data_IF_790235666184
#
_entry.id   IF_790235666184
#
_cell.length_a   1.000
_cell.length_b   1.000
_cell.length_c   1.000
_cell.angle_alpha   90.00
_cell.angle_beta   90.00
_cell.angle_gamma   90.00
#
_symmetry.space_group_name_H-M   'P 1'
#
loop_
_entity.id
_entity.type
_entity.pdbx_description
1 polymer ?
#
# COMPACT_ATOMS: atom_id res chain seq x y z
N UNK A 1 2.08 -15.73 -7.82
CA UNK A 1 1.78 -14.02 -7.71
C UNK A 1 3.23 -13.18 -7.90
N UNK A 2 3.68 -12.52 -8.65
CA UNK A 2 5.27 -12.32 -9.14
C UNK A 2 5.10 -10.42 -8.66
N UNK A 3 6.44 -10.06 -8.43
CA UNK A 3 6.31 -8.52 -8.31
C UNK A 3 5.65 -7.51 -9.32
N UNK A 4 5.99 -8.35 -10.51
CA UNK A 4 5.23 -7.08 -11.45
C UNK A 4 3.78 -7.21 -11.76
N UNK A 5 3.13 -8.40 -11.58
CA UNK A 5 1.82 -8.58 -11.54
C UNK A 5 1.30 -7.94 -10.40
N UNK A 6 2.02 -7.97 -9.33
CA UNK A 6 1.23 -6.71 -7.98
C UNK A 6 1.57 -5.72 -8.62
N UNK A 7 2.59 -5.09 -8.86
CA UNK A 7 3.05 -3.68 -9.00
C UNK A 7 2.23 -2.78 -10.07
N UNK A 8 1.53 -4.10 -11.12
CA UNK A 8 1.09 -3.40 -12.38
C UNK A 8 -0.58 -3.10 -11.98
N UNK A 9 -0.89 -3.52 -10.99
CA UNK A 9 -2.47 -3.84 -10.61
C UNK A 9 -2.82 -4.23 -9.35
N UNK A 10 -2.37 -2.96 -8.16
CA UNK A 10 -2.75 -3.86 -7.02
C UNK A 10 -4.08 -4.03 -6.38
N UNK A 11 -5.26 -3.05 -7.30
CA UNK A 11 -7.10 -3.79 -6.96
C UNK A 11 -6.82 -5.41 -7.33
N UNK A 12 -6.07 -6.06 -7.98
CA UNK A 12 -6.33 -7.06 -8.92
C UNK A 12 -5.36 -7.85 -7.64
N UNK A 13 -4.55 -7.32 -7.47
CA UNK A 13 -3.53 -8.71 -6.55
C UNK A 13 -3.75 -8.40 -5.14
N UNK A 14 -4.44 -7.18 -4.71
CA UNK A 14 -5.34 -7.31 -3.18
C UNK A 14 -6.73 -8.11 -3.33
N UNK A 15 -7.44 -8.31 -4.15
CA UNK A 15 -8.75 -9.13 -4.61
C UNK A 15 -8.25 -10.45 -4.87
N UNK A 16 -7.25 -11.01 -5.38
CA UNK A 16 -6.79 -12.23 -5.51
C UNK A 16 -5.81 -13.15 -4.48
N UNK A 17 -5.21 -12.09 -4.02
CA UNK A 17 -4.40 -12.34 -2.44
C UNK A 17 -5.16 -12.87 -1.70
N UNK A 18 -4.59 -14.46 -1.31
CA UNK A 18 -5.16 -15.35 -0.42
C UNK A 18 -4.93 -14.67 1.18
N UNK A 19 -3.82 -14.32 1.32
CA UNK A 19 -2.99 -13.86 2.43
C UNK A 19 -1.76 -12.67 1.76
N UNK A 20 -1.44 -11.77 2.81
CA UNK A 20 -0.96 -10.26 3.13
C UNK A 20 0.68 -11.30 2.74
N UNK A 21 0.88 -12.30 3.04
CA UNK A 21 2.95 -12.66 3.30
C UNK A 21 3.17 -13.11 1.65
N UNK A 22 2.05 -13.45 1.15
CA UNK A 22 2.08 -13.83 -0.51
C UNK A 22 2.84 -12.31 -0.83
N UNK A 23 1.74 -11.41 -0.93
CA UNK A 23 2.02 -10.32 -1.59
C UNK A 23 3.24 -9.15 -1.00
N UNK A 24 3.85 -9.62 0.27
CA UNK A 24 4.79 -9.37 0.64
C UNK A 24 5.81 -9.82 0.62
N UNK A 25 5.86 -10.35 0.34
CA UNK A 25 6.98 -11.61 -0.24
C UNK A 25 7.26 -11.64 -1.87
N UNK A 26 6.06 -10.98 -2.59
CA UNK A 26 6.02 -10.89 -4.16
C UNK A 26 6.93 -9.63 -4.47
N UNK A 27 6.87 -8.97 -3.78
CA UNK A 27 7.41 -7.42 -3.67
C UNK A 27 8.56 -7.21 -3.13
N UNK A 28 9.46 -8.31 -2.11
CA UNK A 28 10.38 -8.30 -1.54
C UNK A 28 10.45 -7.23 -0.28
N UNK A 29 9.11 -7.18 0.43
CA UNK A 29 8.89 -6.31 1.49
C UNK A 29 9.03 -4.59 1.88
N UNK A 30 9.39 -4.35 0.50
CA UNK A 30 9.09 -3.45 -0.08
C UNK A 30 8.48 -2.11 -1.06
N UNK A 31 7.63 -1.39 -0.75
CA UNK A 31 6.77 -0.52 -1.86
C UNK A 31 8.05 0.54 -2.73
N UNK A 32 7.14 1.20 -3.40
CA UNK A 32 7.79 2.53 -4.60
C UNK A 32 6.81 3.32 -4.47
N UNK A 33 7.26 4.28 -4.53
CA UNK A 33 6.42 5.75 -4.26
C UNK A 33 4.78 5.49 -4.99
N UNK A 34 5.19 4.72 -6.15
CA UNK A 34 3.60 4.41 -7.09
C UNK A 34 2.84 3.95 -6.27
N UNK A 35 3.31 2.54 -5.92
CA UNK A 35 3.00 1.81 -5.52
C UNK A 35 1.97 2.30 -3.78
N UNK A 36 2.81 3.35 -2.90
CA UNK A 36 2.09 4.07 -1.86
C UNK A 36 1.39 4.59 -2.00
N UNK A 37 1.26 5.35 -3.58
CA UNK A 37 0.04 6.47 -4.18
C UNK A 37 -0.84 5.68 -4.04
N UNK A 38 -0.71 4.59 -4.91
CA UNK A 38 -1.94 3.51 -5.50
C UNK A 38 -3.03 3.46 -4.38
N UNK A 39 -1.95 2.53 -3.56
CA UNK A 39 -2.45 2.22 -2.18
C UNK A 39 -3.40 3.45 -1.18
N UNK A 40 -2.77 3.77 -1.48
CA UNK A 40 -2.77 5.58 -0.51
C UNK A 40 -4.85 5.84 -0.90
N UNK A 41 -4.66 5.33 -2.47
CA UNK A 41 -5.73 6.65 -3.34
C UNK A 41 -6.85 5.32 -3.09
N UNK A 42 -6.71 3.84 -2.83
CA UNK A 42 -7.79 2.69 -2.87
C UNK A 42 -8.29 3.09 -1.33
N UNK A 43 -7.77 2.71 -0.47
CA UNK A 43 -7.53 3.23 1.55
C UNK A 43 -8.62 4.60 0.92
N UNK A 44 -8.18 5.72 0.70
CA UNK A 44 -8.75 6.85 0.73
C UNK A 44 -10.63 6.72 -0.18
N UNK A 45 -10.38 5.48 -0.79
CA UNK A 45 -11.74 5.24 -1.22
C UNK A 45 -12.39 3.82 -1.14
N UNK A 46 -11.96 3.86 0.50
CA UNK A 46 -12.61 2.71 0.91
C UNK A 46 -13.00 1.19 0.91
N UNK A 47 -11.79 1.17 -0.18
CA UNK A 47 -11.49 -0.06 -0.71
C UNK A 47 -10.29 -1.27 0.13
N UNK A 48 -10.17 -2.23 0.57
CA UNK A 48 -9.41 -2.83 0.70
C UNK A 48 -8.78 -2.67 2.23
N UNK A 49 -8.75 -1.78 2.83
CA UNK A 49 -8.25 -1.04 4.03
C UNK A 49 -7.61 -2.07 5.03
N UNK A 50 -8.32 -2.84 5.17
CA UNK A 50 -7.74 -3.91 5.92
C UNK A 50 -6.75 -5.01 5.61
N UNK A 51 -6.78 -4.91 4.45
CA UNK A 51 -5.54 -5.83 3.75
C UNK A 51 -4.59 -5.00 3.47
N UNK A 52 -4.50 -3.55 2.97
CA UNK A 52 -3.52 -2.83 2.84
C UNK A 52 -2.99 -2.15 4.26
N UNK A 53 -3.82 -2.32 5.42
CA UNK A 53 -3.30 -1.83 6.39
C UNK A 53 -2.56 -3.02 6.96
N UNK A 54 -2.54 -4.25 6.91
CA UNK A 54 -1.97 -5.52 7.12
C UNK A 54 -0.33 -5.66 6.62
N UNK A 55 -1.01 -5.01 5.19
CA UNK A 55 0.59 -5.05 4.03
C UNK A 55 1.31 -4.42 4.58
N UNK A 56 1.36 -3.36 5.07
CA UNK A 56 1.96 -1.74 5.35
C UNK A 56 2.47 -2.59 6.42
N UNK A 57 1.81 -2.99 7.67
CA UNK A 57 2.54 -3.42 9.11
C UNK A 57 3.38 -4.77 8.75
N UNK A 58 3.17 -5.65 7.55
CA UNK A 58 3.70 -6.91 7.68
C UNK A 58 5.36 -6.26 6.89
N UNK A 59 4.95 -5.00 5.79
CA UNK A 59 6.62 -4.53 5.16
C UNK A 59 7.35 -3.61 6.10
N UNK A 60 6.41 -3.39 7.21
CA UNK A 60 7.14 -2.83 8.35
C UNK A 60 6.83 -0.87 8.05
N UNK A 61 6.10 -0.57 7.18
CA UNK A 61 5.57 0.56 6.82
C UNK A 61 4.76 1.33 8.02
N UNK A 62 4.72 1.01 9.21
CA UNK A 62 3.98 1.40 10.70
C UNK A 62 3.63 2.59 10.67
N UNK A 63 4.41 4.16 10.73
CA UNK A 63 4.11 5.42 10.66
C UNK A 63 3.24 6.09 9.39
N UNK A 64 3.46 5.28 8.12
CA UNK A 64 2.33 5.51 6.86
C UNK A 64 1.06 4.78 7.64
N UNK A 65 1.07 3.20 7.94
CA UNK A 65 -0.24 2.94 7.95
C UNK A 65 -0.79 3.34 9.41
N UNK A 66 -0.57 4.19 10.25
CA UNK A 66 -0.95 4.74 11.71
C UNK A 66 -1.86 6.11 11.03
N UNK A 67 -1.25 6.68 10.02
CA UNK A 67 -1.72 8.02 9.31
C UNK A 67 -2.89 7.84 8.55
N UNK A 68 -3.19 6.32 7.85
CA UNK A 68 -4.11 6.09 6.61
C UNK A 68 -4.98 5.45 8.09
N UNK A 69 -4.92 4.74 9.04
CA UNK A 69 -5.88 4.94 9.95
C UNK A 69 -6.99 5.78 10.35
N UNK A 70 -5.92 6.67 11.13
CA UNK A 70 -6.05 7.89 11.57
C UNK A 70 -6.79 8.68 10.21
N UNK A 71 -7.14 8.42 9.07
CA UNK A 71 -6.97 9.52 7.96
C UNK A 71 -6.50 10.37 7.70
N UNK A 72 -5.40 10.48 8.20
CA UNK A 72 -4.33 11.84 7.92
C UNK A 72 -3.73 11.82 6.54
N UNK A 73 -4.52 11.66 5.91
CA UNK A 73 -3.68 11.66 4.23
C UNK A 73 -2.68 12.56 3.97
N UNK A 74 -2.97 13.70 4.27
CA UNK A 74 -2.45 14.65 4.03
C UNK A 74 -0.92 14.92 4.28
N UNK A 75 -0.74 13.84 5.73
CA UNK A 75 0.44 13.67 6.53
C UNK A 75 0.93 12.27 6.35
N UNK A 76 0.64 11.35 5.58
CA UNK A 76 0.86 10.58 4.73
C UNK A 76 1.53 10.83 3.80
N UNK A 77 1.08 11.55 2.61
CA UNK A 77 1.97 12.15 1.61
C UNK A 77 3.00 12.49 1.77
N UNK A 78 3.18 13.60 2.41
CA UNK A 78 4.05 14.45 3.54
C UNK A 78 5.35 13.45 3.85
N UNK A 79 5.23 12.48 4.46
CA UNK A 79 5.88 11.19 5.13
C UNK A 79 6.81 10.60 4.06
N UNK A 80 5.91 10.32 3.34
CA UNK A 80 6.59 9.39 2.19
C UNK A 80 6.70 10.14 1.17
N UNK A 81 7.14 11.30 1.04
CA UNK A 81 6.88 12.10 -0.20
C UNK A 81 6.18 12.11 -1.38
N UNK A 82 5.13 11.89 -1.16
CA UNK A 82 4.09 10.95 -2.28
C UNK A 82 3.45 12.45 -2.98
N UNK A 83 4.47 13.71 -2.97
CA UNK A 83 3.33 14.82 -3.79
C UNK A 83 4.08 14.61 -5.45
N UNK A 84 3.00 15.07 -6.06
CA UNK A 84 3.18 14.67 -7.41
C UNK A 84 4.63 15.41 -7.88
N UNK A 85 5.41 13.95 -8.97
CA UNK A 85 6.52 14.30 -9.57
C UNK A 85 6.32 15.14 -10.86
N UNK A 86 6.77 15.97 -10.33
CA UNK A 86 6.93 16.95 -11.66
C UNK A 86 7.07 16.48 -12.52
#
# INVERSE_FOLDING_TARGET
>A
MTKTEVRTNWPAALESAKDVSMLSGAIGFGFTKDDLRELLALHKADKYRDKIEALLVECNFISFCCCLINKEYAKAIEMEELNEAD
#
